data_IF_806734923921
#
_entry.id   IF_806734923921
#
_cell.length_a   1.000
_cell.length_b   1.000
_cell.length_c   1.000
_cell.angle_alpha   90.00
_cell.angle_beta   90.00
_cell.angle_gamma   90.00
#
_symmetry.space_group_name_H-M   'P 1'
#
loop_
_entity.id
_entity.type
_entity.pdbx_description
1 polymer ?
#
# COMPACT_ATOMS: atom_id res chain seq x y z
N UNK A 1 -14.68 35.01 -22.28
CA UNK A 1 -14.80 33.97 -21.12
C UNK A 1 -13.37 33.75 -20.84
N UNK A 2 -13.16 35.00 -19.55
CA UNK A 2 -12.02 35.23 -18.79
C UNK A 2 -11.45 33.94 -17.96
N UNK A 3 -10.14 33.47 -18.36
CA UNK A 3 -9.61 32.54 -17.53
C UNK A 3 -9.43 33.07 -16.20
N UNK A 4 -9.23 31.88 -15.46
CA UNK A 4 -8.70 31.81 -14.09
C UNK A 4 -7.50 31.90 -13.83
N UNK A 5 -7.33 32.99 -12.66
CA UNK A 5 -5.74 33.85 -12.66
C UNK A 5 -5.07 32.54 -12.37
N UNK A 6 -3.97 32.38 -12.19
CA UNK A 6 -2.73 31.58 -12.27
C UNK A 6 -1.78 31.70 -10.73
N UNK A 7 -1.65 30.58 -10.04
CA UNK A 7 -1.21 30.77 -8.62
C UNK A 7 -0.03 31.58 -8.65
N UNK A 8 0.49 32.32 -9.91
CA UNK A 8 2.14 32.43 -9.64
C UNK A 8 2.89 33.66 -9.86
N UNK A 9 1.67 34.72 -8.72
CA UNK A 9 1.98 36.00 -8.75
C UNK A 9 1.54 36.51 -6.98
N UNK A 10 2.86 35.89 -5.97
CA UNK A 10 2.24 36.76 -4.92
C UNK A 10 4.14 36.83 -4.84
N UNK A 11 4.44 37.91 -5.23
CA UNK A 11 5.66 38.61 -5.10
C UNK A 11 6.18 39.29 -3.11
N UNK A 12 6.95 38.56 -3.09
CA UNK A 12 8.44 39.58 -2.84
C UNK A 12 7.98 40.90 -2.74
N UNK A 13 8.15 41.19 -1.01
CA UNK A 13 8.12 42.90 -0.64
C UNK A 13 8.67 42.59 0.41
N UNK A 14 9.85 43.83 0.45
CA UNK A 14 10.77 43.78 1.64
C UNK A 14 10.20 44.92 2.73
N UNK A 15 10.49 44.84 3.93
CA UNK A 15 11.48 45.64 4.96
C UNK A 15 10.77 45.87 6.04
N UNK A 16 11.77 45.07 7.23
CA UNK A 16 12.14 45.90 8.89
C UNK A 16 10.91 46.21 9.34
N UNK A 17 10.85 45.63 10.51
CA UNK A 17 10.59 46.06 12.01
C UNK A 17 10.33 45.02 13.18
N UNK A 18 11.53 45.31 13.88
CA UNK A 18 11.69 44.80 15.10
C UNK A 18 11.95 43.57 15.87
N UNK A 19 12.76 43.22 16.54
CA UNK A 19 13.38 41.96 17.19
C UNK A 19 12.65 41.74 18.06
N UNK A 20 11.83 40.14 17.68
CA UNK A 20 12.15 38.68 19.04
C UNK A 20 11.91 37.53 18.04
N UNK A 21 13.41 37.35 17.72
CA UNK A 21 13.06 35.50 17.24
C UNK A 21 13.20 34.80 18.52
N UNK A 22 11.80 34.41 18.27
CA UNK A 22 11.36 33.24 19.15
C UNK A 22 11.55 31.55 18.51
N UNK A 23 12.90 31.82 19.03
CA UNK A 23 13.64 30.42 18.72
C UNK A 23 12.35 29.37 19.41
N UNK A 24 11.05 28.65 18.82
CA UNK A 24 10.36 28.01 19.10
C UNK A 24 11.37 26.85 18.10
N UNK A 25 11.71 26.17 19.41
CA UNK A 25 11.81 24.84 19.56
C UNK A 25 11.28 24.19 19.00
N UNK A 26 11.04 23.66 17.45
CA UNK A 26 10.00 22.64 16.91
C UNK A 26 10.41 21.56 17.71
N UNK A 27 9.81 20.61 18.55
CA UNK A 27 10.12 18.98 19.45
C UNK A 27 9.89 18.41 17.57
N UNK A 28 10.30 18.17 16.25
CA UNK A 28 10.07 17.11 15.77
C UNK A 28 9.85 16.53 16.71
N UNK A 29 8.20 15.85 16.88
CA UNK A 29 8.34 14.43 17.42
C UNK A 29 8.71 13.28 16.77
N UNK A 30 9.48 12.55 16.89
CA UNK A 30 9.97 11.02 16.37
C UNK A 30 9.03 10.26 15.81
N UNK A 31 9.34 10.27 14.53
CA UNK A 31 8.39 9.57 13.82
C UNK A 31 8.65 7.30 14.06
N UNK A 32 8.02 7.49 14.74
CA UNK A 32 7.98 5.38 15.33
C UNK A 32 8.49 5.45 13.62
N UNK A 33 9.56 4.77 12.78
CA UNK A 33 9.16 4.13 11.98
C UNK A 33 8.85 2.27 12.31
N UNK A 34 7.58 2.20 12.20
CA UNK A 34 6.95 1.03 11.91
C UNK A 34 7.32 0.54 10.61
N UNK A 35 8.40 -0.02 10.93
CA UNK A 35 8.97 -1.14 9.64
C UNK A 35 7.78 -1.81 8.73
N UNK A 36 8.18 -1.47 7.47
CA UNK A 36 6.78 -2.39 6.72
C UNK A 36 6.66 -3.72 6.97
N UNK A 37 5.80 -4.40 7.24
CA UNK A 37 5.13 -6.13 7.46
C UNK A 37 5.16 -6.62 5.86
N UNK A 38 5.89 -7.65 5.53
CA UNK A 38 6.09 -7.90 4.37
C UNK A 38 4.46 -9.48 4.44
N UNK A 39 3.45 -9.17 3.90
CA UNK A 39 1.87 -10.20 4.19
C UNK A 39 3.03 -11.76 3.94
N UNK A 40 2.11 -12.65 4.60
CA UNK A 40 2.16 -14.22 4.06
C UNK A 40 2.69 -14.35 2.68
N UNK A 41 1.19 -13.77 2.37
CA UNK A 41 0.70 -13.98 1.18
C UNK A 41 2.14 -13.63 -0.19
N UNK A 42 2.83 -12.41 0.05
CA UNK A 42 3.83 -12.03 -0.99
C UNK A 42 4.71 -13.03 -0.04
N UNK A 43 5.06 -13.23 0.66
CA UNK A 43 6.43 -14.45 0.57
C UNK A 43 5.83 -15.55 0.10
N UNK A 44 4.82 -16.02 0.29
CA UNK A 44 4.53 -17.47 -0.61
C UNK A 44 4.24 -17.30 -2.18
N UNK A 45 3.95 -15.93 -2.32
CA UNK A 45 3.90 -15.61 -3.63
C UNK A 45 5.46 -15.55 -4.46
N UNK A 46 6.48 -14.82 -3.55
CA UNK A 46 7.93 -14.57 -4.55
C UNK A 46 8.37 -16.15 -4.37
N UNK A 47 7.65 -16.82 -3.28
CA UNK A 47 8.12 -18.65 -3.47
C UNK A 47 7.50 -19.74 -4.39
N UNK A 48 6.69 -18.72 -5.36
CA UNK A 48 5.78 -19.17 -6.44
C UNK A 48 4.97 -20.32 -5.81
N UNK A 49 4.31 -20.03 -4.60
CA UNK A 49 3.26 -20.97 -3.75
C UNK A 49 3.78 -22.49 -3.70
N UNK A 50 5.37 -22.69 -3.60
CA UNK A 50 5.83 -24.15 -3.44
C UNK A 50 5.48 -24.60 -2.65
N UNK A 51 5.36 -24.36 -1.44
CA UNK A 51 4.57 -24.96 -0.57
C UNK A 51 3.11 -25.66 -0.48
N UNK A 52 2.81 -25.53 -1.55
CA UNK A 52 0.87 -25.93 -1.92
C UNK A 52 0.95 -27.17 -2.70
N UNK A 53 2.44 -27.59 -3.80
CA UNK A 53 2.05 -28.76 -4.47
C UNK A 53 2.31 -29.47 -3.97
N UNK A 54 0.92 -30.44 -5.00
CA UNK A 54 0.51 -31.65 -4.90
C UNK A 54 -0.64 -31.99 -3.82
N UNK A 55 -0.90 -30.46 -3.53
CA UNK A 55 -2.18 -31.03 -2.66
C UNK A 55 -3.49 -30.33 -3.20
N UNK A 56 -4.50 -31.03 -3.03
CA UNK A 56 -6.05 -29.96 -3.04
C UNK A 56 -5.85 -28.65 -2.44
N UNK A 57 -6.20 -27.81 -2.95
CA UNK A 57 -6.07 -26.26 -2.15
C UNK A 57 -7.62 -25.94 -2.24
N UNK A 58 -8.29 -25.96 -1.16
CA UNK A 58 -9.21 -24.63 -1.48
C UNK A 58 -8.92 -23.10 -1.01
N UNK A 59 -9.63 -22.18 -0.83
CA UNK A 59 -8.91 -20.83 -0.64
C UNK A 59 -9.98 -19.95 -0.15
N UNK A 60 -10.13 -19.61 0.84
CA UNK A 60 -10.71 -18.46 2.02
C UNK A 60 -10.09 -17.07 1.32
N UNK A 61 -11.26 -16.25 1.03
CA UNK A 61 -10.21 -14.90 0.30
C UNK A 61 -11.58 -14.08 0.24
N UNK A 62 -11.56 -12.58 0.37
CA UNK A 62 -12.55 -11.68 -0.03
C UNK A 62 -11.73 -10.51 -0.85
N UNK A 63 -12.55 -9.23 -1.38
CA UNK A 63 -11.71 -8.51 -2.37
C UNK A 63 -10.54 -7.61 -1.55
N UNK A 64 -10.08 -8.26 -0.09
CA UNK A 64 -8.90 -7.34 0.55
C UNK A 64 -7.66 -8.47 0.58
N UNK A 65 -8.42 -9.51 0.20
CA UNK A 65 -6.52 -10.61 -0.50
C UNK A 65 -5.92 -10.23 -1.62
N UNK A 66 -5.34 -9.24 -1.89
CA UNK A 66 -4.84 -8.65 -2.90
C UNK A 66 -3.20 -8.77 -2.22
N UNK A 67 -1.90 -9.16 -3.24
CA UNK A 67 -0.40 -8.90 -3.18
C UNK A 67 -0.37 -6.97 -2.86
N UNK A 68 1.13 -7.08 -2.48
CA UNK A 68 1.94 -5.76 -3.22
C UNK A 68 1.18 -5.04 -4.36
N UNK A 69 1.71 -5.91 -5.58
CA UNK A 69 1.05 -5.67 -6.95
C UNK A 69 -0.34 -5.49 -7.25
N UNK A 70 -1.17 -5.70 -6.51
CA UNK A 70 -2.76 -5.55 -6.05
C UNK A 70 -3.31 -6.67 -7.11
N UNK A 71 -3.04 -7.96 -7.06
CA UNK A 71 -3.43 -8.82 -8.07
C UNK A 71 -3.90 -9.57 -7.00
N UNK A 72 -5.31 -10.12 -7.18
CA UNK A 72 -6.31 -10.96 -6.35
C UNK A 72 -5.11 -11.99 -5.70
N UNK A 73 -5.11 -13.20 -4.33
CA UNK A 73 -4.01 -13.86 -3.99
C UNK A 73 -4.73 -15.23 -4.92
N UNK A 74 -6.08 -15.27 -5.22
CA UNK A 74 -6.41 -16.59 -6.02
C UNK A 74 -6.25 -16.27 -7.60
N UNK A 75 -5.92 -15.63 -8.39
CA UNK A 75 -5.53 -14.77 -9.47
C UNK A 75 -4.14 -15.43 -9.66
N UNK A 76 -3.19 -14.76 -8.36
CA UNK A 76 -1.51 -15.09 -8.39
C UNK A 76 -1.70 -16.76 -8.43
N UNK A 77 -2.10 -17.48 -7.14
CA UNK A 77 -2.32 -19.05 -7.32
C UNK A 77 -2.48 -20.17 -8.55
N UNK A 78 -3.36 -19.36 -9.47
CA UNK A 78 -4.13 -19.72 -10.70
C UNK A 78 -3.26 -19.40 -11.88
N UNK A 79 -2.22 -18.66 -11.90
CA UNK A 79 -0.94 -18.78 -12.64
C UNK A 79 -0.30 -19.35 -12.36
N UNK A 80 -0.25 -20.48 -11.64
CA UNK A 80 0.89 -21.54 -11.12
C UNK A 80 0.13 -22.84 -11.48
N UNK A 81 0.40 -23.19 -12.55
CA UNK A 81 -0.08 -24.57 -13.22
C UNK A 81 -0.01 -25.75 -12.26
N UNK A 82 1.21 -25.65 -11.46
CA UNK A 82 1.26 -26.41 -10.72
C UNK A 82 0.52 -27.29 -9.66
N UNK A 83 -0.19 -25.82 -9.21
CA UNK A 83 -1.69 -25.70 -8.04
C UNK A 83 -2.63 -26.32 -8.60
N UNK A 84 -3.11 -27.22 -7.51
CA UNK A 84 -4.42 -27.74 -7.77
C UNK A 84 -6.08 -27.48 -6.75
N UNK A 85 -6.39 -25.91 -7.30
CA UNK A 85 -7.27 -25.17 -6.54
C UNK A 85 -8.33 -25.73 -6.79
N UNK A 86 -9.31 -26.35 -6.16
CA UNK A 86 -10.54 -26.77 -6.10
C UNK A 86 -11.15 -27.16 -5.41
N UNK A 87 -11.53 -25.49 -5.10
CA UNK A 87 -12.31 -24.21 -4.47
C UNK A 87 -12.25 -22.99 -4.16
N UNK A 88 -12.70 -22.02 -4.55
CA UNK A 88 -12.81 -20.91 -4.10
C UNK A 88 -13.74 -20.37 -2.83
N UNK A 89 -14.05 -19.88 -2.02
CA UNK A 89 -14.94 -19.65 -0.48
C UNK A 89 -14.94 -18.28 -0.06
N UNK A 90 -15.77 -17.13 -1.03
CA UNK A 90 -15.96 -15.80 0.10
C UNK A 90 -17.21 -15.70 1.22
N UNK A 91 -16.03 -15.35 2.10
CA UNK A 91 -17.06 -15.36 3.71
C UNK A 91 -18.14 -15.06 3.78
N UNK A 92 -18.80 -13.81 2.91
CA UNK A 92 -19.82 -12.88 2.44
C UNK A 92 -20.95 -13.61 1.76
N UNK A 93 -19.90 -13.91 0.04
CA UNK A 93 -21.30 -13.52 -0.69
C UNK A 93 -20.38 -14.74 -1.91
N UNK A 94 -19.65 -15.24 -1.34
CA UNK A 94 -19.11 -16.87 -2.25
C UNK A 94 -18.26 -15.75 -3.14
#
# INVERSE_FOLDING_TARGET
>A
MPSAPSRRSLMAGSAAALASQLLTSSSSAATVDVGSVLLGADVAAQQGWSMLRGRKVGVVSNPTGVLRSTAHVVDSMAAQKELNIVGVFGPEHG
#
